data_IF_188906023284
#
_entry.id   IF_188906023284
#
_cell.length_a   1.000
_cell.length_b   1.000
_cell.length_c   1.000
_cell.angle_alpha   90.00
_cell.angle_beta   90.00
_cell.angle_gamma   90.00
#
_symmetry.space_group_name_H-M   'P 1'
#
loop_
_entity.id
_entity.type
_entity.pdbx_description
1 polymer ?
#
# COMPACT_ATOMS: atom_id res chain seq x y z
N UNK A 1 22.29 -14.72 -1.16
CA UNK A 1 22.15 -14.02 -0.18
C UNK A 1 20.55 -13.54 0.11
N UNK A 2 19.49 -13.84 0.88
CA UNK A 2 18.47 -12.98 1.24
C UNK A 2 18.10 -12.21 1.87
N UNK A 3 17.00 -11.22 2.16
CA UNK A 3 17.51 -10.09 3.93
C UNK A 3 16.35 -10.61 4.43
N UNK A 4 16.50 -10.03 5.88
CA UNK A 4 15.63 -10.43 6.86
C UNK A 4 15.04 -9.18 7.06
N UNK A 5 14.96 -8.11 6.52
CA UNK A 5 14.18 -6.63 6.51
C UNK A 5 14.74 -6.17 4.57
N UNK A 6 13.56 -5.64 4.35
CA UNK A 6 13.39 -4.95 3.33
C UNK A 6 12.75 -3.36 3.39
N UNK A 7 13.22 -2.25 3.58
CA UNK A 7 12.41 -1.58 3.91
C UNK A 7 12.51 -0.64 2.78
N UNK A 8 11.49 0.38 2.29
CA UNK A 8 10.72 1.15 0.91
C UNK A 8 9.84 2.02 1.81
N UNK A 9 10.34 3.86 1.66
CA UNK A 9 9.58 4.58 2.32
C UNK A 9 9.44 5.29 1.42
N UNK A 10 8.32 5.91 0.72
CA UNK A 10 8.00 6.81 -0.16
C UNK A 10 8.38 6.64 -1.47
N UNK A 11 8.79 5.30 -1.86
CA UNK A 11 9.48 4.89 -3.31
C UNK A 11 8.44 3.82 -3.51
N UNK A 12 7.00 3.52 -3.67
CA UNK A 12 6.51 2.73 -4.05
C UNK A 12 5.96 3.15 -5.23
N UNK A 13 5.20 4.52 -4.63
CA UNK A 13 4.49 5.64 -5.62
C UNK A 13 5.41 6.22 -6.60
N UNK A 14 6.45 6.28 -6.69
CA UNK A 14 7.74 6.71 -7.93
C UNK A 14 8.06 5.11 -8.78
N UNK A 15 7.28 4.07 -8.66
CA UNK A 15 7.77 3.21 -9.46
C UNK A 15 6.71 2.83 -10.87
N UNK A 16 7.30 2.81 -11.48
CA UNK A 16 5.91 2.73 -12.95
C UNK A 16 5.70 0.98 -12.96
N UNK A 17 6.80 -0.01 -13.03
CA UNK A 17 6.60 -1.36 -12.75
C UNK A 17 6.49 -1.70 -11.14
N UNK A 18 5.27 -1.26 -11.02
CA UNK A 18 4.47 -1.72 -9.29
C UNK A 18 5.01 -3.19 -8.99
N UNK A 19 4.56 -4.35 -10.23
CA UNK A 19 4.65 -5.47 -10.29
C UNK A 19 6.18 -5.98 -10.27
N UNK A 20 6.86 -5.47 -10.96
CA UNK A 20 8.75 -6.03 -10.59
C UNK A 20 8.68 -5.50 -9.83
N UNK A 21 8.43 -4.24 -9.25
CA UNK A 21 9.16 -3.76 -7.55
C UNK A 21 8.86 -5.11 -6.86
N UNK A 22 7.65 -5.52 -6.36
CA UNK A 22 6.64 -6.05 -5.50
C UNK A 22 7.71 -7.76 -6.11
N UNK A 23 7.78 -8.43 -7.23
CA UNK A 23 8.50 -9.39 -7.45
C UNK A 23 10.12 -9.47 -7.11
N UNK A 24 10.86 -8.33 -6.76
CA UNK A 24 11.99 -8.47 -6.63
C UNK A 24 11.92 -8.11 -5.20
N UNK A 25 11.03 -7.67 -4.02
CA UNK A 25 10.97 -8.16 -2.91
C UNK A 25 10.68 -9.49 -2.95
N UNK A 26 9.92 -9.99 -2.91
CA UNK A 26 9.61 -11.61 -2.88
C UNK A 26 10.94 -12.35 -2.87
N UNK A 27 11.65 -12.05 -4.27
CA UNK A 27 12.85 -12.92 -4.22
C UNK A 27 14.09 -12.60 -3.50
N UNK A 28 13.78 -11.82 -3.03
CA UNK A 28 14.94 -10.95 -1.83
C UNK A 28 15.06 -10.78 -0.59
N UNK A 29 13.69 -11.54 -0.29
CA UNK A 29 13.08 -11.60 1.25
C UNK A 29 13.45 -12.88 1.81
N UNK A 30 13.76 -13.19 2.76
CA UNK A 30 13.84 -14.65 3.26
C UNK A 30 12.28 -15.27 3.76
N UNK A 31 12.21 -16.38 3.76
CA UNK A 31 10.75 -16.93 4.35
C UNK A 31 10.55 -16.62 5.54
N UNK A 32 10.99 -15.75 6.47
CA UNK A 32 10.65 -15.65 7.54
C UNK A 32 11.01 -13.48 7.87
N UNK A 33 11.38 -13.47 6.47
CA UNK A 33 11.91 -11.63 6.79
C UNK A 33 10.83 -10.92 6.43
N UNK A 34 10.96 -9.52 6.91
CA UNK A 34 9.41 -8.54 6.67
C UNK A 34 9.81 -7.12 5.21
N UNK A 35 8.78 -6.85 4.78
CA UNK A 35 9.30 -5.77 3.99
C UNK A 35 8.19 -4.76 5.30
N UNK A 36 8.91 -4.08 5.23
CA UNK A 36 8.09 -2.27 5.94
C UNK A 36 7.80 -1.32 4.77
N UNK A 37 7.20 -0.76 4.07
CA UNK A 37 6.62 -0.23 3.14
C UNK A 37 5.75 1.25 3.49
N UNK A 38 6.31 2.18 2.76
CA UNK A 38 5.37 3.44 3.43
C UNK A 38 5.15 3.96 2.32
N UNK A 39 3.79 4.27 1.79
CA UNK A 39 3.12 4.99 1.11
C UNK A 39 2.15 5.94 0.91
N UNK A 40 1.69 6.97 0.48
CA UNK A 40 0.65 7.83 0.43
C UNK A 40 -0.59 7.33 0.33
N UNK A 41 -1.76 7.27 1.55
CA UNK A 41 -3.06 6.67 1.61
C UNK A 41 -4.43 7.66 0.41
N UNK A 42 -4.48 7.24 -0.43
CA UNK A 42 -5.43 7.76 -1.16
C UNK A 42 -6.71 8.41 -0.56
N UNK A 43 -7.67 7.81 0.65
CA UNK A 43 -8.61 8.22 0.87
C UNK A 43 -8.04 9.42 1.42
N UNK A 44 -7.39 9.78 2.44
CA UNK A 44 -7.29 11.34 2.70
C UNK A 44 -6.90 12.35 1.22
N UNK A 45 -6.20 11.68 0.35
CA UNK A 45 -6.20 12.64 -0.91
C UNK A 45 -7.30 13.15 -1.19
N UNK A 46 -8.32 11.86 -1.77
CA UNK A 46 -9.46 12.54 -1.70
C UNK A 46 -10.61 13.09 -1.19
N UNK A 47 -10.70 12.96 0.13
CA UNK A 47 -11.23 13.58 1.68
C UNK A 47 -11.00 15.44 1.32
N UNK A 48 -9.80 15.46 1.71
CA UNK A 48 -9.45 16.62 1.82
C UNK A 48 -8.95 17.38 0.30
N UNK A 49 -9.45 16.89 -0.51
CA UNK A 49 -8.96 17.49 -2.03
C UNK A 49 -7.11 17.25 -2.37
N UNK A 50 -6.49 17.02 -1.70
CA UNK A 50 -4.64 17.36 -1.88
C UNK A 50 -4.46 17.04 -3.26
N UNK A 51 -4.84 18.13 -4.40
CA UNK A 51 -4.95 17.76 -5.66
C UNK A 51 -3.26 17.55 -5.61
N UNK A 52 -2.50 18.60 -5.19
CA UNK A 52 -1.42 19.70 -5.43
C UNK A 52 -0.27 18.23 -4.76
N UNK A 53 -1.10 17.20 -4.30
CA UNK A 53 0.03 16.04 -4.37
C UNK A 53 0.05 14.88 -5.64
N UNK A 54 -0.80 15.35 -6.73
CA UNK A 54 -0.55 14.78 -8.00
C UNK A 54 -0.18 15.65 -8.64
N UNK A 55 1.07 14.74 -9.12
CA UNK A 55 2.34 15.41 -9.71
C UNK A 55 3.13 14.16 -10.71
N UNK A 56 3.94 14.66 -11.81
CA UNK A 56 4.41 13.92 -12.40
C UNK A 56 5.41 12.03 -12.08
N UNK A 57 6.10 12.60 -10.76
CA UNK A 57 6.90 11.65 -9.66
C UNK A 57 6.10 10.68 -9.10
N UNK A 58 4.73 10.82 -8.72
CA UNK A 58 3.46 10.01 -7.98
C UNK A 58 2.60 9.27 -9.30
N UNK A 59 3.22 8.29 -9.45
CA UNK A 59 2.64 7.60 -10.70
C UNK A 59 1.53 6.90 -10.19
N UNK A 60 1.37 6.71 -8.95
CA UNK A 60 0.07 5.82 -8.34
C UNK A 60 -0.03 6.19 -6.41
N UNK A 61 -1.27 6.01 -6.39
CA UNK A 61 -2.63 6.45 -5.14
C UNK A 61 -3.02 5.27 -4.56
N UNK A 62 -2.37 4.76 -3.91
CA UNK A 62 -2.82 3.68 -3.08
C UNK A 62 -3.67 3.43 -1.74
N UNK A 63 -4.95 2.70 -2.36
CA UNK A 63 -5.41 2.02 -1.36
C UNK A 63 -5.32 0.58 -0.83
N UNK A 64 -5.33 0.25 0.45
CA UNK A 64 -4.99 -1.41 1.05
C UNK A 64 -5.56 -2.26 0.29
N UNK A 65 -6.55 -2.15 -0.40
CA UNK A 65 -7.38 -2.87 -0.72
C UNK A 65 -6.49 -3.24 -2.25
N UNK A 66 -6.24 -2.25 -3.22
CA UNK A 66 -4.76 -2.20 -4.34
C UNK A 66 -3.92 -3.20 -3.69
N UNK A 67 -2.95 -2.79 -2.88
CA UNK A 67 -1.45 -2.95 -2.34
C UNK A 67 -1.83 -4.49 -1.44
N UNK A 68 -3.19 -5.04 -1.30
CA UNK A 68 -3.52 -6.71 -0.59
C UNK A 68 -3.74 -7.34 -1.90
N UNK A 69 -4.03 -6.87 -3.10
CA UNK A 69 -4.13 -8.03 -4.04
C UNK A 69 -2.65 -7.67 -5.12
N UNK A 70 -2.44 -6.56 -5.17
CA UNK A 70 -0.84 -6.47 -5.51
C UNK A 70 -0.04 -7.51 -4.91
N UNK A 71 0.22 -7.37 -3.19
CA UNK A 71 1.03 -8.32 -2.78
C UNK A 71 0.73 -9.55 -3.09
N UNK A 72 -0.14 -10.18 -2.74
CA UNK A 72 -0.91 -11.39 -3.54
C UNK A 72 -0.67 -12.43 -4.18
N UNK A 73 -0.64 -11.20 -5.64
CA UNK A 73 -0.08 -11.99 -6.57
C UNK A 73 1.36 -12.36 -6.76
N UNK A 74 2.31 -12.02 -5.86
CA UNK A 74 3.53 -12.10 -5.81
C UNK A 74 3.97 -13.40 -4.73
N UNK A 75 2.68 -13.98 -4.16
CA UNK A 75 3.10 -14.75 -2.92
C UNK A 75 3.09 -13.98 -2.05
N UNK A 76 3.32 -12.80 -1.53
CA UNK A 76 3.25 -11.81 -0.46
C UNK A 76 2.02 -11.66 0.31
N UNK A 77 1.85 -10.74 1.46
CA UNK A 77 0.88 -10.80 2.39
C UNK A 77 0.78 -9.85 3.28
N UNK A 78 -0.09 -9.21 3.23
CA UNK A 78 -0.21 -7.67 4.02
C UNK A 78 -0.48 -8.06 5.25
N UNK A 79 0.27 -8.32 6.50
CA UNK A 79 -0.15 -8.63 7.60
C UNK A 79 -0.55 -7.75 8.85
N UNK A 80 -0.22 -6.25 8.77
CA UNK A 80 -0.14 -5.45 9.48
C UNK A 80 -0.20 -3.69 8.84
N UNK A 81 -0.70 -3.08 9.23
CA UNK A 81 -1.04 -1.56 8.23
C UNK A 81 -1.29 -1.01 9.71
N UNK A 82 -0.16 0.43 9.56
CA UNK A 82 -0.36 1.59 10.07
C UNK A 82 -0.89 2.58 9.36
N UNK A 83 -1.29 3.83 10.20
CA UNK A 83 -1.79 4.99 10.03
C UNK A 83 -0.73 5.75 10.12
N UNK A 84 0.04 6.65 9.56
CA UNK A 84 0.80 7.80 10.06
C UNK A 84 0.44 8.83 9.29
N UNK A 85 0.21 10.61 10.14
CA UNK A 85 0.01 11.63 10.37
C UNK A 85 0.39 12.72 9.33
N UNK A 86 1.94 12.13 8.71
CA UNK A 86 2.87 12.45 7.49
C UNK A 86 2.35 12.53 6.24
N UNK A 87 2.50 13.77 6.05
CA UNK A 87 1.85 14.20 4.84
C UNK A 87 0.89 13.85 3.86
N UNK A 88 -0.13 14.11 4.80
CA UNK A 88 -1.70 14.23 4.79
C UNK A 88 -2.34 13.27 4.59
N UNK A 89 -1.40 11.85 4.98
CA UNK A 89 -2.12 10.32 5.21
C UNK A 89 -0.99 9.77 4.77
N UNK A 90 -0.28 9.16 5.51
CA UNK A 90 0.18 7.50 5.52
C UNK A 90 0.07 6.20 5.78
N UNK A 91 0.49 5.02 4.79
CA UNK A 91 0.26 3.48 5.39
C UNK A 91 1.72 3.30 5.46
N UNK A 92 1.55 2.62 6.67
CA UNK A 92 2.87 1.64 6.82
C UNK A 92 2.54 0.54 6.63
N UNK A 93 3.01 -0.45 5.85
CA UNK A 93 2.74 -1.80 5.23
C UNK A 93 3.90 -2.71 6.01
N UNK A 94 3.24 -3.89 6.52
CA UNK A 94 3.87 -5.13 6.89
C UNK A 94 3.81 -6.03 6.18
N UNK A 95 4.56 -6.96 5.22
CA UNK A 95 4.44 -7.32 3.93
C UNK A 95 5.58 -9.19 4.64
N UNK A 96 4.71 -9.83 4.59
CA UNK A 96 5.66 -10.98 4.67
C UNK A 96 5.21 -12.14 3.69
N UNK A 97 6.15 -13.45 3.62
CA UNK A 97 5.87 -14.36 2.67
C UNK A 97 4.99 -15.20 3.02
N UNK A 98 5.07 -15.02 4.66
CA UNK A 98 3.33 -15.57 5.39
C UNK A 98 2.77 -15.34 5.66
N UNK A 99 1.29 -15.52 5.59
CA UNK A 99 -0.02 -15.44 5.64
C UNK A 99 -0.18 -15.40 6.99
N UNK A 100 -0.49 -13.93 7.63
CA UNK A 100 -1.10 -14.19 8.86
C UNK A 100 -1.45 -12.62 9.19
N UNK A 101 -2.58 -12.18 7.97
CA UNK A 101 -3.54 -10.99 7.98
C UNK A 101 -4.16 -10.45 9.26
N UNK A 102 -3.86 -9.71 10.06
CA UNK A 102 -3.81 -9.30 11.00
C UNK A 102 -5.28 -8.41 11.52
N UNK A 103 -6.12 -7.99 12.40
CA UNK A 103 -6.72 -6.91 12.67
C UNK A 103 -6.80 -5.89 11.77
N UNK A 104 -5.61 -5.19 11.80
CA UNK A 104 -5.75 -3.53 11.37
C UNK A 104 -6.43 -3.53 9.99
N UNK A 105 -5.88 -4.93 9.05
CA UNK A 105 -5.99 -4.98 8.08
C UNK A 105 -7.08 -5.63 7.52
N UNK A 106 -8.01 -6.51 8.43
CA UNK A 106 -9.38 -6.72 8.08
C UNK A 106 -10.01 -5.13 8.20
N UNK A 107 -9.62 -4.94 9.22
CA UNK A 107 -10.69 -3.41 9.40
C UNK A 107 -10.64 -2.54 8.73
N UNK A 108 -9.34 -2.41 7.83
CA UNK A 108 -8.77 -1.05 6.94
C UNK A 108 -9.88 -1.57 5.62
N UNK A 109 -9.94 -3.15 5.17
CA UNK A 109 -10.18 -3.57 3.76
C UNK A 109 -11.79 -3.22 4.03
N UNK A 110 -12.41 -3.71 4.87
CA UNK A 110 -13.71 -3.39 5.67
C UNK A 110 -14.02 -2.00 5.59
N UNK A 111 -13.21 -1.09 6.19
CA UNK A 111 -13.69 0.64 6.02
C UNK A 111 -13.42 1.20 4.85
N UNK A 112 -12.42 -0.01 3.72
CA UNK A 112 -12.31 0.89 2.22
C UNK A 112 -13.03 0.91 1.36
N UNK A 113 -13.96 -0.77 1.62
CA UNK A 113 -15.00 -1.59 1.24
C UNK A 113 -16.29 -0.78 1.68
N UNK A 114 -16.91 -0.44 2.98
CA UNK A 114 -17.69 0.68 3.41
C UNK A 114 -17.99 1.85 2.75
N UNK A 115 -16.42 2.41 2.06
CA UNK A 115 -16.63 3.70 1.61
C UNK A 115 -17.15 3.39 -0.28
N UNK A 116 -17.11 1.94 -0.49
CA UNK A 116 -16.88 2.35 -2.10
C UNK A 116 -15.44 1.99 -2.08
N UNK A 117 -14.11 2.36 -1.76
CA UNK A 117 -12.77 3.23 -2.67
C UNK A 117 -12.79 1.89 -3.88
N UNK A 118 -13.14 0.94 -3.82
CA UNK A 118 -12.57 0.10 -5.15
C UNK A 118 -13.70 0.14 -6.38
N UNK A 119 -14.44 1.42 -6.22
CA UNK A 119 -15.87 1.63 -7.47
C UNK A 119 -15.36 3.13 -7.77
N UNK A 120 -15.47 3.20 -9.19
CA UNK A 120 -15.38 4.20 -9.46
C UNK A 120 -16.15 5.74 -8.90
N UNK A 121 -17.08 4.98 -8.15
CA UNK A 121 -18.50 6.15 -7.65
C UNK A 121 -17.74 6.88 -6.48
N UNK A 122 -16.73 6.29 -5.50
CA UNK A 122 -15.60 7.16 -4.78
C UNK A 122 -15.33 8.20 -5.16
N UNK A 123 -14.73 8.40 -6.69
CA UNK A 123 -13.44 9.32 -7.13
C UNK A 123 -14.60 10.54 -8.01
N UNK A 124 -15.88 10.09 -7.82
CA UNK A 124 -16.63 11.11 -8.65
C UNK A 124 -16.86 12.65 -8.56
N UNK A 125 -17.05 12.82 -7.05
CA UNK A 125 -16.86 13.86 -6.19
C UNK A 125 -15.33 14.72 -6.10
N UNK A 126 -14.61 14.32 -6.70
CA UNK A 126 -13.23 15.12 -6.40
C UNK A 126 -12.85 15.96 -7.35
N UNK A 127 -13.47 17.16 -6.30
CA UNK A 127 -12.98 18.70 -6.98
C UNK A 127 -12.84 19.82 -5.60
#
# INVERSE_FOLDING_TARGET
>A
MRADIIHANNVLAHVADTNGFVAGIARLLKDDGVAVIEAPYVEPLIEHCEFDTIYHEHLCYFSVTALDKLFRRHGLYLNEVKHFSIHGGSLRLYVEPRENVGATVKEQLAHEASRGIDAIGYFRDFS
#
